data_IF_999078000478
#
_entry.id   IF_999078000478
#
_cell.length_a   1.000
_cell.length_b   1.000
_cell.length_c   1.000
_cell.angle_alpha   90.00
_cell.angle_beta   90.00
_cell.angle_gamma   90.00
#
_symmetry.space_group_name_H-M   'P 1'
#
loop_
_entity.id
_entity.type
_entity.pdbx_description
1 polymer ?
#
# COMPACT_ATOMS: atom_id res chain seq x y z
N UNK A 1 -9.26 16.28 16.07
CA UNK A 1 -9.49 16.98 17.68
C UNK A 1 -8.52 16.94 18.11
N UNK A 2 -7.38 16.09 18.85
CA UNK A 2 -6.41 15.69 19.66
C UNK A 2 -5.15 15.82 19.08
N UNK A 3 -5.15 14.78 17.77
CA UNK A 3 -4.49 14.90 16.49
C UNK A 3 -3.83 16.91 15.79
N UNK A 4 -5.31 17.26 16.13
CA UNK A 4 -5.13 18.72 15.11
C UNK A 4 -4.85 19.34 16.30
N UNK A 5 -4.14 19.76 17.63
CA UNK A 5 -4.24 20.15 18.49
C UNK A 5 -2.23 19.95 19.25
N UNK A 6 -1.79 19.03 18.44
CA UNK A 6 -0.69 18.78 18.47
C UNK A 6 -0.40 18.09 19.66
N UNK A 7 -1.55 17.64 20.73
CA UNK A 7 -1.23 16.53 21.41
C UNK A 7 -1.08 15.41 21.76
N UNK A 8 -0.22 14.65 21.93
CA UNK A 8 -0.68 13.00 22.13
C UNK A 8 -1.53 12.42 22.41
N UNK A 9 -1.88 11.24 21.70
CA UNK A 9 -3.06 10.54 21.96
C UNK A 9 -2.99 9.71 23.05
N UNK A 10 -3.77 9.88 24.33
CA UNK A 10 -3.56 9.50 25.87
C UNK A 10 -3.98 7.83 25.45
N UNK A 11 -3.30 7.27 26.50
CA UNK A 11 -3.98 5.64 26.35
C UNK A 11 -5.16 5.53 26.56
N UNK A 12 -5.59 6.08 27.25
CA UNK A 12 -7.58 5.79 27.60
C UNK A 12 -7.91 6.98 26.81
N UNK A 13 -7.48 7.98 26.02
CA UNK A 13 -8.56 8.27 24.80
C UNK A 13 -8.35 7.34 24.04
N UNK A 14 -7.11 6.33 22.99
CA UNK A 14 -7.08 5.31 22.49
C UNK A 14 -8.04 4.34 22.67
N UNK A 15 -7.99 3.89 24.26
CA UNK A 15 -8.98 2.75 24.43
C UNK A 15 -10.76 3.09 24.62
N UNK A 16 -10.90 4.24 24.70
CA UNK A 16 -12.31 5.02 24.55
C UNK A 16 -12.74 4.97 23.70
N UNK A 17 -11.82 5.36 22.36
CA UNK A 17 -11.51 5.50 21.45
C UNK A 17 -12.14 4.04 20.75
N UNK A 18 -11.90 3.10 21.01
CA UNK A 18 -11.53 1.69 20.63
C UNK A 18 -12.87 1.14 21.22
N UNK A 19 -13.50 1.38 22.45
CA UNK A 19 -15.12 0.93 23.17
C UNK A 19 -15.94 1.32 22.21
N UNK A 20 -16.03 2.48 21.37
CA UNK A 20 -16.97 3.04 20.59
C UNK A 20 -16.49 2.44 19.09
N UNK A 21 -15.78 1.93 18.80
CA UNK A 21 -15.43 1.15 17.47
C UNK A 21 -16.72 0.28 17.00
N UNK A 22 -17.36 0.08 15.81
CA UNK A 22 -18.52 -0.74 15.66
C UNK A 22 -16.39 -2.13 14.94
N UNK A 23 -16.77 -3.47 15.47
CA UNK A 23 -15.36 -4.42 14.97
C UNK A 23 -15.98 -4.93 13.78
N UNK A 24 -15.61 -4.57 12.59
CA UNK A 24 -15.71 -5.16 11.36
C UNK A 24 -14.82 -6.15 11.17
N UNK A 25 -14.12 -7.25 11.90
CA UNK A 25 -13.45 -7.86 11.74
C UNK A 25 -14.22 -9.47 11.35
N UNK A 26 -15.34 -9.77 11.91
CA UNK A 26 -16.78 -10.37 11.78
C UNK A 26 -17.21 -10.35 10.12
N UNK A 27 -17.55 -8.87 9.92
CA UNK A 27 -18.27 -8.38 8.47
C UNK A 27 -16.76 -8.88 7.62
N UNK A 28 -15.65 -8.20 7.61
CA UNK A 28 -14.33 -8.66 6.55
C UNK A 28 -14.52 -10.35 6.51
N UNK A 29 -14.38 -11.00 7.81
CA UNK A 29 -14.22 -12.37 7.41
C UNK A 29 -15.68 -13.06 6.80
N UNK A 30 -16.80 -12.62 6.62
CA UNK A 30 -18.02 -12.97 6.06
C UNK A 30 -17.57 -12.69 4.66
N UNK A 31 -17.19 -11.06 4.49
CA UNK A 31 -16.99 -11.15 3.02
C UNK A 31 -15.56 -11.77 2.53
N UNK A 32 -14.64 -12.50 3.25
CA UNK A 32 -13.44 -13.08 2.91
C UNK A 32 -13.97 -14.56 2.56
N UNK A 33 -15.39 -14.78 3.15
CA UNK A 33 -15.77 -16.21 2.93
C UNK A 33 -16.71 -15.88 2.15
N UNK A 34 -17.00 -14.73 1.62
CA UNK A 34 -18.23 -14.55 0.41
C UNK A 34 -17.02 -15.14 -1.12
N UNK A 35 -16.39 -14.41 -0.83
CA UNK A 35 -14.96 -14.46 -1.80
C UNK A 35 -14.64 -16.00 -1.87
N UNK A 36 -15.01 -16.56 -2.40
CA UNK A 36 -14.92 -18.14 -2.74
C UNK A 36 -13.37 -18.45 -3.34
N UNK A 37 -12.93 -19.31 -2.15
CA UNK A 37 -11.51 -19.33 -2.63
C UNK A 37 -11.73 -20.73 -4.10
N UNK A 38 -11.83 -20.96 -5.31
CA UNK A 38 -12.09 -21.28 -6.01
C UNK A 38 -10.97 -22.71 -5.49
N UNK A 39 -11.61 -23.95 -5.90
CA UNK A 39 -10.49 -25.17 -5.29
C UNK A 39 -9.70 -25.32 -6.28
N UNK A 40 -8.37 -25.00 -5.94
CA UNK A 40 -7.31 -24.83 -6.85
C UNK A 40 -6.48 -26.27 -6.08
N UNK A 41 -6.33 -26.93 -7.43
CA UNK A 41 -5.75 -28.68 -6.27
C UNK A 41 -4.04 -28.11 -5.59
N UNK A 42 -3.53 -27.05 -6.38
CA UNK A 42 -2.63 -26.57 -6.12
C UNK A 42 -2.10 -26.06 -4.80
N UNK A 43 -2.93 -25.66 -3.89
CA UNK A 43 -2.66 -24.42 -2.95
C UNK A 43 -2.10 -22.94 -3.76
N UNK A 44 -2.10 -22.75 -5.13
CA UNK A 44 -1.75 -21.84 -5.74
C UNK A 44 -2.69 -20.87 -5.95
N UNK A 45 -3.63 -19.74 -5.29
CA UNK A 45 -4.46 -18.50 -6.14
C UNK A 45 -4.08 -18.53 -6.99
N UNK A 46 -5.21 -18.42 -8.13
CA UNK A 46 -4.86 -17.67 -9.30
C UNK A 46 -4.24 -16.73 -9.29
N UNK A 47 -5.02 -15.56 -8.47
CA UNK A 47 -4.21 -14.03 -8.77
C UNK A 47 -3.15 -13.81 -7.39
N UNK A 48 -2.58 -14.65 -7.35
CA UNK A 48 -0.92 -14.24 -6.28
C UNK A 48 -0.20 -13.40 -6.64
N UNK A 49 -0.36 -12.88 -7.69
CA UNK A 49 0.54 -11.92 -8.56
C UNK A 49 -0.23 -11.57 -10.23
N UNK A 50 0.21 -10.39 -10.56
CA UNK A 50 0.04 -9.86 -11.69
C UNK A 50 1.09 -9.91 -12.67
N UNK A 51 2.22 -10.42 -12.14
CA UNK A 51 3.80 -10.49 -12.67
C UNK A 51 3.35 -12.10 -13.28
N UNK A 52 2.82 -12.73 -12.75
CA UNK A 52 2.42 -13.94 -13.42
C UNK A 52 1.88 -14.30 -14.64
N UNK A 53 0.81 -12.76 -15.02
CA UNK A 53 0.46 -13.37 -16.70
C UNK A 53 1.56 -12.23 -17.42
N UNK A 54 2.44 -11.73 -17.13
CA UNK A 54 2.67 -9.99 -17.93
C UNK A 54 4.20 -10.32 -18.06
N UNK A 55 4.98 -11.20 -17.10
CA UNK A 55 6.19 -11.63 -16.75
C UNK A 55 6.39 -12.76 -16.36
N UNK A 56 8.26 -13.34 -16.71
CA UNK A 56 8.76 -13.79 -16.15
C UNK A 56 8.67 -13.67 -13.84
N UNK A 57 8.03 -14.68 -13.65
CA UNK A 57 8.38 -14.48 -12.25
C UNK A 57 9.35 -14.55 -12.04
N UNK A 58 9.84 -14.29 -10.43
CA UNK A 58 11.07 -14.19 -9.88
C UNK A 58 11.77 -15.38 -9.92
N UNK A 59 10.78 -16.75 -10.22
CA UNK A 59 11.52 -17.95 -10.55
C UNK A 59 11.65 -18.20 -11.92
N UNK A 60 11.49 -17.25 -12.85
CA UNK A 60 11.38 -17.70 -14.34
C UNK A 60 10.44 -18.05 -15.25
N UNK A 61 9.41 -17.99 -14.50
CA UNK A 61 8.64 -18.94 -15.23
C UNK A 61 7.24 -18.34 -15.46
N UNK A 62 6.70 -18.55 -16.51
CA UNK A 62 5.70 -17.85 -17.07
C UNK A 62 4.28 -18.71 -17.04
N UNK A 63 2.95 -18.23 -16.51
CA UNK A 63 1.38 -19.02 -17.17
C UNK A 63 1.66 -20.11 -18.03
N UNK A 64 1.33 -21.23 -18.15
CA UNK A 64 1.32 -22.44 -18.88
C UNK A 64 -0.13 -21.57 -19.64
N UNK A 65 -0.18 -22.03 -20.92
CA UNK A 65 -1.68 -21.18 -22.04
C UNK A 65 -3.02 -21.95 -21.04
N UNK A 66 -3.00 -23.44 -20.68
CA UNK A 66 -4.12 -24.07 -20.10
C UNK A 66 -4.95 -23.32 -18.73
N UNK A 67 -3.61 -22.82 -17.94
CA UNK A 67 -3.93 -22.11 -16.78
C UNK A 67 -4.05 -20.52 -17.07
N UNK A 68 -3.68 -19.81 -18.29
CA UNK A 68 -4.10 -18.69 -18.60
C UNK A 68 -5.81 -18.70 -18.76
N UNK A 69 -6.30 -19.79 -19.51
CA UNK A 69 -7.80 -20.10 -20.32
C UNK A 69 -8.60 -20.07 -18.94
N UNK A 70 -8.36 -21.18 -17.94
CA UNK A 70 -8.67 -21.17 -17.30
C UNK A 70 -9.00 -19.99 -15.85
N UNK A 71 -8.06 -19.35 -15.60
CA UNK A 71 -7.80 -18.04 -14.85
C UNK A 71 -9.10 -17.09 -15.43
N UNK A 72 -8.79 -16.96 -16.79
CA UNK A 72 -9.91 -16.02 -17.50
C UNK A 72 -11.20 -16.46 -18.01
N UNK A 73 -11.75 -17.91 -17.79
CA UNK A 73 -13.15 -18.45 -17.16
C UNK A 73 -13.62 -18.14 -16.08
N UNK A 74 -12.50 -18.22 -14.64
CA UNK A 74 -12.61 -18.19 -13.13
C UNK A 74 -13.03 -16.54 -13.19
N UNK A 75 -12.22 -15.51 -13.76
CA UNK A 75 -12.30 -14.61 -13.93
C UNK A 75 -13.33 -13.56 -14.23
N UNK A 76 -13.90 -13.59 -15.65
CA UNK A 76 -14.89 -13.76 -15.89
C UNK A 76 -16.32 -14.15 -15.42
N UNK A 77 -16.29 -15.20 -14.98
CA UNK A 77 -17.40 -15.73 -14.20
C UNK A 77 -18.02 -15.71 -13.23
N UNK A 78 -19.25 -16.19 -12.79
CA UNK A 78 -19.96 -16.03 -11.76
C UNK A 78 -18.77 -15.98 -10.60
N UNK A 79 -17.95 -16.54 -10.44
CA UNK A 79 -16.65 -16.33 -8.75
C UNK A 79 -16.01 -14.89 -8.66
N UNK A 80 -15.64 -14.54 -10.59
CA UNK A 80 -15.11 -13.45 -10.37
C UNK A 80 -16.19 -11.76 -10.40
N UNK A 81 -17.53 -12.34 -10.18
CA UNK A 81 -18.32 -11.28 -10.24
C UNK A 81 -18.94 -10.85 -8.51
N UNK A 82 -18.84 -12.34 -8.00
CA UNK A 82 -18.88 -12.37 -6.83
C UNK A 82 -18.00 -11.74 -5.71
N UNK A 83 -16.87 -11.62 -6.20
CA UNK A 83 -15.18 -11.03 -5.72
C UNK A 83 -15.61 -9.13 -6.17
N UNK A 84 -15.99 -8.85 -7.35
CA UNK A 84 -16.17 -7.57 -7.31
C UNK A 84 -17.19 -6.81 -6.74
N UNK A 85 -18.57 -8.04 -6.70
CA UNK A 85 -19.18 -7.32 -5.55
C UNK A 85 -18.60 -6.99 -4.25
N UNK A 86 -17.91 -8.24 -3.89
CA UNK A 86 -17.38 -8.25 -2.52
C UNK A 86 -16.61 -7.37 -1.92
N UNK A 87 -15.77 -6.69 -3.22
CA UNK A 87 -15.10 -5.90 -3.06
C UNK A 87 -15.58 -4.32 -3.14
N UNK A 88 -16.34 -4.42 -3.64
CA UNK A 88 -17.46 -2.81 -3.67
C UNK A 88 -18.19 -2.88 -2.21
N UNK A 89 -18.52 -3.25 -1.90
CA UNK A 89 -19.13 -3.75 -0.14
C UNK A 89 -18.14 -2.91 0.67
N UNK A 90 -17.01 -3.07 0.41
CA UNK A 90 -15.92 -2.47 1.47
C UNK A 90 -15.60 -1.39 1.21
N UNK A 91 -16.31 -0.63 0.71
CA UNK A 91 -16.53 0.74 0.10
C UNK A 91 -17.37 1.31 1.59
N UNK A 92 -18.34 0.76 1.59
CA UNK A 92 -19.03 1.04 3.10
C UNK A 92 -18.55 0.74 4.31
N UNK A 93 -17.14 0.16 4.31
CA UNK A 93 -16.85 -0.14 5.39
C UNK A 93 -15.17 0.64 6.08
N UNK A 94 -15.41 2.06 4.95
CA UNK A 94 -14.27 2.32 5.62
C UNK A 94 -13.65 3.97 6.63
N UNK A 95 -14.53 3.19 7.90
CA UNK A 95 -14.74 3.27 9.05
C UNK A 95 -14.30 2.48 10.18
N UNK A 96 -14.41 1.33 9.57
CA UNK A 96 -14.22 0.23 10.55
C UNK A 96 -12.42 0.15 10.96
N UNK A 97 -12.72 -0.46 12.17
CA UNK A 97 -11.41 -0.90 13.22
C UNK A 97 -11.40 -2.36 13.26
N UNK A 98 -10.17 -3.04 13.32
CA UNK A 98 -10.09 -4.27 13.77
C UNK A 98 -10.20 -4.13 14.95
N UNK A 99 -11.53 -4.50 15.40
CA UNK A 99 -11.07 -4.37 17.28
C UNK A 99 -11.08 -5.62 17.83
N UNK A 100 -10.61 -6.80 17.23
CA UNK A 100 -9.43 -7.82 18.08
C UNK A 100 -8.52 -7.40 18.82
N UNK A 101 -8.09 -7.65 19.97
CA UNK A 101 -7.28 -7.68 20.89
C UNK A 101 -5.97 -7.37 20.01
N UNK A 102 -5.17 -6.83 19.90
CA UNK A 102 -4.01 -6.19 19.03
C UNK A 102 -3.09 -7.31 19.60
N UNK A 103 -3.16 -8.07 20.43
CA UNK A 103 -2.61 -9.00 21.03
C UNK A 103 -2.40 -10.06 20.55
N UNK A 104 -3.91 -10.38 20.12
CA UNK A 104 -4.21 -12.00 19.73
C UNK A 104 -3.47 -12.17 17.42
N UNK A 105 -2.16 -12.00 17.55
CA UNK A 105 -1.99 -11.89 16.30
C UNK A 105 -2.72 -12.60 15.08
N UNK A 106 -2.73 -14.22 15.68
CA UNK A 106 -3.26 -15.41 14.84
C UNK A 106 -4.51 -14.74 14.32
N UNK A 107 -5.37 -13.81 15.25
CA UNK A 107 -6.59 -13.47 14.09
C UNK A 107 -6.25 -11.82 13.38
N UNK A 108 -5.45 -11.25 13.89
CA UNK A 108 -5.11 -10.06 12.86
C UNK A 108 -4.15 -10.47 11.84
N UNK A 109 -3.28 -11.10 11.90
CA UNK A 109 -2.52 -11.72 10.95
C UNK A 109 -3.09 -12.19 9.11
N UNK A 110 -4.00 -13.35 9.49
CA UNK A 110 -5.08 -13.70 8.35
C UNK A 110 -5.76 -12.15 7.72
N UNK A 111 -6.44 -11.75 8.37
CA UNK A 111 -7.05 -10.18 8.14
C UNK A 111 -5.95 -9.29 7.10
N UNK A 112 -4.67 -9.28 7.41
CA UNK A 112 -3.76 -8.68 6.34
C UNK A 112 -3.65 -9.35 5.32
N UNK A 113 -4.02 -10.41 5.56
CA UNK A 113 -3.28 -10.84 4.13
C UNK A 113 -4.35 -11.27 3.20
N UNK A 114 -5.53 -11.55 3.92
CA UNK A 114 -6.55 -11.24 3.18
C UNK A 114 -7.06 -9.74 2.43
N UNK A 115 -6.99 -8.74 3.09
CA UNK A 115 -6.58 -7.78 2.37
C UNK A 115 -5.75 -7.72 0.95
N UNK A 116 -4.40 -8.11 1.52
CA UNK A 116 -3.35 -7.78 0.40
C UNK A 116 -3.98 -9.00 -0.49
N UNK A 117 -4.03 -10.20 -0.60
CA UNK A 117 -4.65 -11.02 -1.38
C UNK A 117 -5.75 -10.14 -2.53
N UNK A 118 -6.91 -9.47 -1.62
CA UNK A 118 -8.15 -8.57 -2.36
C UNK A 118 -7.42 -7.67 -3.40
N UNK A 119 -6.55 -6.93 -2.92
CA UNK A 119 -5.85 -6.38 -4.12
C UNK A 119 -4.91 -6.92 -5.16
N UNK A 120 -3.93 -7.74 -4.79
CA UNK A 120 -3.66 -9.01 -5.57
C UNK A 120 -4.51 -9.30 -7.16
N UNK A 121 -5.73 -9.43 -6.17
CA UNK A 121 -6.83 -9.78 -7.16
C UNK A 121 -7.15 -9.37 -8.44
N UNK A 122 -7.68 -8.06 -7.64
CA UNK A 122 -8.12 -6.80 -8.58
C UNK A 122 -6.82 -6.59 -9.45
N UNK A 123 -5.40 -6.36 -9.03
CA UNK A 123 -4.45 -6.05 -10.16
C UNK A 123 -4.50 -7.19 -10.53
N UNK A 124 -4.81 -8.59 -10.98
CA UNK A 124 -4.18 -9.74 -11.57
C UNK A 124 -5.64 -9.53 -12.57
N UNK A 125 -6.97 -9.73 -12.63
CA UNK A 125 -8.35 -9.42 -13.11
C UNK A 125 -7.47 -8.09 -14.15
N UNK A 126 -7.06 -6.96 -13.33
CA UNK A 126 -6.38 -5.69 -14.42
C UNK A 126 -5.41 -6.49 -15.66
N UNK A 127 -4.43 -6.99 -15.41
CA UNK A 127 -3.61 -7.85 -15.85
C UNK A 127 -4.34 -8.99 -17.11
N UNK A 128 -5.30 -9.88 -16.36
CA UNK A 128 -6.67 -10.70 -17.70
C UNK A 128 -6.85 -9.56 -18.79
N UNK A 129 -7.64 -8.59 -18.40
CA UNK A 129 -7.98 -7.35 -19.44
C UNK A 129 -7.73 -6.81 -20.31
N UNK A 130 -5.85 -6.75 -19.88
CA UNK A 130 -4.77 -6.14 -20.17
C UNK A 130 -4.72 -7.41 -21.51
N UNK A 131 -4.51 -8.70 -20.96
CA UNK A 131 -4.04 -9.74 -22.02
C UNK A 131 -4.91 -10.05 -22.84
N UNK A 132 -6.57 -9.48 -23.03
CA UNK A 132 -7.61 -9.97 -23.62
C UNK A 132 -8.07 -8.98 -24.02
N UNK A 133 -7.02 -7.41 -24.29
CA UNK A 133 -7.67 -5.96 -25.41
C UNK A 133 -8.80 -5.67 -24.75
N UNK A 134 -9.15 -5.79 -23.52
CA UNK A 134 -10.54 -5.26 -22.70
C UNK A 134 -9.72 -4.00 -22.07
N UNK A 135 -9.07 -2.97 -22.88
CA UNK A 135 -8.25 -1.90 -22.28
C UNK A 135 -9.36 -0.98 -20.79
N UNK A 136 -10.30 -1.03 -21.76
CA UNK A 136 -11.70 -0.28 -21.18
C UNK A 136 -11.70 -0.79 -19.84
N UNK A 137 -11.56 -1.98 -19.37
CA UNK A 137 -12.00 -2.75 -18.14
C UNK A 137 -10.40 -2.41 -17.21
N UNK A 138 -9.65 -1.96 -17.10
CA UNK A 138 -8.11 -2.15 -16.49
C UNK A 138 -8.64 -1.10 -15.50
N UNK A 139 -8.59 0.44 -15.37
CA UNK A 139 -8.85 1.32 -14.44
C UNK A 139 -10.18 0.99 -13.90
N UNK A 140 -11.24 0.81 -14.11
CA UNK A 140 -12.55 0.27 -13.40
C UNK A 140 -12.32 -0.44 -12.44
N UNK A 141 -11.67 -1.64 -12.96
CA UNK A 141 -11.33 -3.07 -11.93
C UNK A 141 -9.91 -2.40 -10.75
N UNK A 142 -9.43 -1.68 -11.39
CA UNK A 142 -7.97 -1.11 -10.32
C UNK A 142 -8.90 -0.27 -9.60
N UNK A 143 -9.70 0.91 -9.84
CA UNK A 143 -10.40 1.43 -8.89
C UNK A 143 -11.27 1.25 -7.91
N UNK A 144 -12.17 0.13 -8.48
CA UNK A 144 -12.68 -0.70 -7.21
C UNK A 144 -12.05 -1.48 -6.48
N UNK A 145 -10.57 -1.71 -6.32
CA UNK A 145 -10.10 -2.12 -4.73
C UNK A 145 -9.47 -0.81 -4.22
N UNK A 146 -9.65 0.08 -4.25
CA UNK A 146 -9.02 1.24 -3.45
C UNK A 146 -9.70 1.73 -2.15
N UNK A 147 -10.59 0.50 -1.69
CA UNK A 147 -11.25 0.91 -0.47
C UNK A 147 -10.65 -0.06 0.36
N UNK A 148 -10.24 -1.53 -0.48
CA UNK A 148 -9.61 -1.98 0.49
C UNK A 148 -8.32 -1.43 1.63
N UNK A 149 -7.48 -0.61 0.83
CA UNK A 149 -6.53 -0.23 1.23
C UNK A 149 -6.59 1.04 2.19
N UNK A 150 -7.64 1.46 2.09
CA UNK A 150 -8.07 2.30 3.39
C UNK A 150 -8.70 1.98 4.81
N UNK A 151 -8.95 0.60 4.88
CA UNK A 151 -9.24 -0.43 5.53
C UNK A 151 -8.08 -0.49 7.01
N UNK A 152 -6.65 -0.34 6.04
CA UNK A 152 -5.27 -0.32 7.06
C UNK A 152 -5.38 1.44 7.25
N UNK A 153 -5.61 2.24 6.35
CA UNK A 153 -5.03 3.77 6.78
C UNK A 153 -5.75 4.04 8.35
N UNK A 154 -6.52 3.59 8.81
CA UNK A 154 -6.85 3.47 10.54
C UNK A 154 -6.50 3.07 10.96
N UNK A 155 -5.48 1.91 10.83
CA UNK A 155 -5.23 1.27 11.83
C UNK A 155 -3.73 1.76 12.43
N UNK A 156 -4.02 1.50 14.12
CA UNK A 156 -2.96 2.59 14.66
C UNK A 156 -1.23 1.68 14.43
N UNK A 157 -1.36 -0.10 14.34
CA UNK A 157 -0.27 -0.76 14.30
C UNK A 157 0.38 -0.29 12.90
N UNK A 158 2.31 -0.39 13.15
CA UNK A 158 3.05 -0.10 11.57
C UNK A 158 2.83 -1.10 10.66
N UNK A 159 3.11 -2.75 11.22
CA UNK A 159 2.52 -3.26 10.38
C UNK A 159 1.26 -3.29 9.66
N UNK A 160 0.44 -2.64 9.76
CA UNK A 160 -0.74 -1.83 8.81
C UNK A 160 -0.29 -0.91 8.10
N UNK A 161 0.71 -0.08 8.48
CA UNK A 161 1.17 0.92 7.86
C UNK A 161 1.91 0.60 6.41
N UNK A 162 2.94 -0.49 6.92
CA UNK A 162 3.66 -1.27 6.14
C UNK A 162 2.93 -2.05 4.79
N UNK A 163 2.11 -2.77 5.20
CA UNK A 163 0.96 -3.37 4.29
C UNK A 163 -0.12 -2.54 3.56
N UNK A 164 -0.33 -1.16 4.41
CA UNK A 164 -0.90 -0.47 3.00
C UNK A 164 -0.23 0.39 2.23
N UNK A 165 1.17 0.94 2.89
CA UNK A 165 1.78 1.12 1.72
C UNK A 165 2.05 0.43 0.30
N UNK A 166 2.38 -1.17 1.07
CA UNK A 166 2.33 -2.08 -0.02
C UNK A 166 1.58 -2.27 -1.12
N UNK A 167 -0.17 -2.26 -0.58
CA UNK A 167 -0.94 -2.14 -1.62
C UNK A 167 -1.30 -1.06 -2.41
N UNK A 168 -1.02 0.09 -1.75
CA UNK A 168 -1.01 1.08 -2.81
C UNK A 168 0.29 0.89 -4.00
N UNK A 169 1.34 0.80 -3.36
CA UNK A 169 2.28 0.24 -4.80
C UNK A 169 1.94 -0.76 -5.35
N UNK A 170 1.58 -1.69 -4.93
CA UNK A 170 0.89 -3.04 -6.06
C UNK A 170 -0.05 -2.44 -6.74
N UNK A 171 -1.20 -1.48 -6.41
CA UNK A 171 -2.71 -1.02 -7.06
C UNK A 171 -1.40 0.34 -8.14
N UNK A 172 -0.79 1.01 -7.86
CA UNK A 172 -0.48 2.18 -8.44
C UNK A 172 0.43 1.68 -9.56
N UNK A 173 1.34 0.79 -8.94
CA UNK A 173 2.50 0.38 -10.13
C UNK A 173 1.16 -0.73 -11.50
N UNK A 174 0.50 -0.94 -10.87
CA UNK A 174 -0.51 -1.83 -11.96
C UNK A 174 -0.95 -0.55 -12.65
N UNK A 175 -1.36 0.18 -12.24
CA UNK A 175 -2.39 1.48 -12.70
C UNK A 175 -1.66 2.22 -13.75
N UNK A 176 -0.43 2.15 -13.41
CA UNK A 176 1.23 3.10 -14.35
C UNK A 176 1.23 1.97 -15.36
N UNK A 177 1.59 1.02 -15.53
CA UNK A 177 2.06 -0.36 -16.40
C UNK A 177 0.89 -0.79 -16.75
N UNK A 178 -0.19 -0.48 -16.84
CA UNK A 178 -1.37 -1.43 -17.28
C UNK A 178 -2.27 -0.90 -17.94
N UNK A 179 -2.75 0.94 -17.34
CA UNK A 179 -3.64 1.56 -17.11
C UNK A 179 -3.33 1.99 -19.00
N UNK A 180 -4.58 1.87 -19.75
CA UNK A 180 -4.40 2.39 -21.15
C UNK A 180 -4.73 4.00 -21.50
N UNK A 181 -4.08 4.71 -22.36
CA UNK A 181 -3.65 5.76 -22.26
C UNK A 181 -4.80 6.53 -23.43
N UNK A 182 -4.88 7.96 -23.09
CA UNK A 182 -6.14 8.87 -23.96
C UNK A 182 -6.64 9.76 -23.41
N UNK A 183 -7.37 10.69 -23.99
CA UNK A 183 -8.17 11.67 -23.28
C UNK A 183 -9.49 10.92 -22.48
N UNK A 184 -10.34 9.79 -23.21
CA UNK A 184 -11.26 9.45 -22.30
C UNK A 184 -10.82 8.45 -20.88
N UNK A 185 -9.63 8.65 -20.35
CA UNK A 185 -9.03 8.24 -18.95
C UNK A 185 -8.16 9.04 -18.15
N UNK A 186 -8.49 10.14 -18.48
CA UNK A 186 -7.78 11.39 -18.07
C UNK A 186 -8.37 11.38 -16.51
N UNK A 187 -9.63 11.13 -16.31
CA UNK A 187 -10.53 11.14 -15.28
C UNK A 187 -9.98 10.49 -14.45
N UNK A 188 -10.08 9.31 -14.96
CA UNK A 188 -10.10 8.15 -13.60
C UNK A 188 -7.75 8.57 -13.33
N UNK A 189 -6.84 9.14 -14.44
CA UNK A 189 -5.78 9.08 -13.77
C UNK A 189 -5.57 10.17 -13.06
N UNK A 190 -6.78 11.27 -12.92
CA UNK A 190 -6.92 12.48 -11.50
C UNK A 190 -7.64 11.49 -10.85
N UNK A 191 -8.63 10.93 -10.33
CA UNK A 191 -8.55 9.67 -9.35
C UNK A 191 -7.78 9.56 -8.65
N UNK A 192 -6.71 8.61 -9.60
CA UNK A 192 -5.88 8.28 -8.52
C UNK A 192 -4.80 8.94 -7.82
N UNK A 193 -4.74 10.17 -9.00
CA UNK A 193 -3.63 11.42 -8.48
C UNK A 193 -4.19 12.02 -7.01
N UNK A 194 -5.55 12.10 -7.10
CA UNK A 194 -5.92 13.08 -5.96
C UNK A 194 -6.01 11.58 -4.92
N UNK A 195 -5.96 10.38 -4.92
CA UNK A 195 -6.50 9.40 -4.40
C UNK A 195 -5.03 8.89 -3.52
N UNK A 196 -3.92 9.06 -4.29
CA UNK A 196 -2.57 9.20 -3.57
C UNK A 196 -2.28 10.13 -3.32
N UNK A 197 -2.36 11.38 -3.33
CA UNK A 197 -1.96 12.64 -2.49
C UNK A 197 -3.03 12.76 -1.21
N UNK A 198 -3.92 12.15 -1.14
CA UNK A 198 -5.21 12.39 0.10
C UNK A 198 -4.44 11.50 1.07
N UNK A 199 -3.40 10.18 0.89
CA UNK A 199 -2.48 9.22 1.64
C UNK A 199 -1.65 9.93 2.56
N UNK A 200 -2.11 9.63 4.41
CA UNK A 200 -1.33 9.88 4.85
C UNK A 200 -0.20 8.59 5.61
N UNK A 201 0.46 8.27 5.27
CA UNK A 201 1.77 7.22 5.72
C UNK A 201 2.14 7.82 7.02
N UNK A 202 2.15 8.83 7.11
CA UNK A 202 2.84 9.41 8.34
C UNK A 202 2.13 8.81 9.84
N UNK A 203 1.32 8.96 9.88
CA UNK A 203 0.52 8.75 10.92
C UNK A 203 0.62 7.69 11.61
N UNK A 204 1.08 6.31 10.86
CA UNK A 204 1.04 4.98 11.67
C UNK A 204 2.49 4.68 12.22
N UNK A 205 3.33 5.43 11.83
CA UNK A 205 4.68 5.58 12.64
C UNK A 205 5.10 6.12 13.61
N UNK A 206 4.20 7.25 13.53
CA UNK A 206 3.56 8.11 15.36
C UNK A 206 3.27 7.46 16.09
N UNK A 207 1.34 6.66 15.50
CA UNK A 207 0.67 6.17 16.80
C UNK A 207 1.36 4.77 16.93
N UNK A 208 2.13 3.81 16.60
CA UNK A 208 2.75 3.12 17.19
C UNK A 208 3.91 3.30 18.16
N UNK A 209 4.27 4.35 17.51
CA UNK A 209 5.66 5.11 18.62
C UNK A 209 4.75 5.27 19.60
N UNK A 210 3.89 5.78 20.03
CA UNK A 210 3.12 6.26 21.10
C UNK A 210 2.57 4.75 21.40
N UNK A 211 1.53 3.74 20.92
CA UNK A 211 1.52 2.66 21.87
C UNK A 211 2.99 1.76 22.70
N UNK A 212 3.90 2.23 21.86
CA UNK A 212 4.85 1.74 22.56
C UNK A 212 5.52 2.30 23.79
N UNK A 213 5.52 3.31 23.53
CA UNK A 213 5.69 4.29 24.75
C UNK A 213 4.86 3.64 25.79
N UNK A 214 3.85 4.02 25.63
CA UNK A 214 2.83 3.57 26.62
C UNK A 214 2.80 2.42 27.32
N UNK A 215 3.00 1.30 26.43
CA UNK A 215 3.51 -0.29 26.71
C UNK A 215 4.54 -0.61 27.50
N UNK A 216 5.52 0.51 27.43
CA UNK A 216 6.91 0.34 28.03
C UNK A 216 6.83 0.94 29.78
N UNK A 217 5.83 1.77 29.78
CA UNK A 217 5.57 2.50 30.77
C UNK A 217 5.06 1.67 31.96
N UNK A 218 4.10 0.52 31.45
CA UNK A 218 3.60 -0.59 31.87
C UNK A 218 4.46 -1.66 31.57
N UNK A 219 6.05 -1.52 31.87
CA UNK A 219 7.08 -3.12 31.49
C UNK A 219 6.06 -4.05 31.80
N UNK A 220 5.53 -4.45 33.43
CA UNK A 220 5.05 -5.17 33.92
C UNK A 220 4.06 -5.96 32.69
N UNK A 221 3.04 -5.74 32.05
CA UNK A 221 2.09 -5.42 31.92
C UNK A 221 2.43 -5.89 30.17
N UNK A 222 3.36 -4.82 29.64
CA UNK A 222 3.68 -5.32 28.17
C UNK A 222 4.69 -6.65 27.98
N UNK A 223 5.58 -7.31 29.40
CA UNK A 223 6.18 -8.32 29.79
C UNK A 223 4.90 -9.50 29.53
N UNK A 224 4.17 -9.36 30.44
CA UNK A 224 3.30 -10.52 30.33
C UNK A 224 2.28 -10.49 28.74
N UNK A 225 1.93 -9.47 27.67
CA UNK A 225 1.86 -9.18 26.53
C UNK A 225 2.39 -9.68 25.79
N UNK A 226 4.03 -9.54 25.94
CA UNK A 226 4.83 -10.39 25.00
C UNK A 226 5.06 -12.01 25.48
N UNK A 227 4.69 -12.44 26.75
CA UNK A 227 4.98 -13.71 26.85
C UNK A 227 4.15 -14.13 25.86
N UNK A 228 3.13 -13.73 26.10
CA UNK A 228 1.58 -14.79 25.32
C UNK A 228 1.26 -14.57 24.07
N UNK A 229 2.59 -13.89 23.02
CA UNK A 229 2.52 -14.20 21.70
C UNK A 229 3.41 -15.31 21.38
N UNK A 230 3.20 -15.80 20.31
CA UNK A 230 3.33 -17.37 19.78
C UNK A 230 4.90 -17.02 19.94
N UNK A 231 5.73 -18.33 20.23
CA UNK A 231 7.05 -18.20 20.46
C UNK A 231 8.36 -18.03 18.99
N UNK A 232 7.91 -18.79 17.91
CA UNK A 232 7.94 -18.61 16.84
C UNK A 232 7.63 -17.00 15.99
N UNK A 233 6.47 -16.62 16.39
CA UNK A 233 6.54 -15.79 15.63
C UNK A 233 6.96 -14.22 16.40
N UNK A 234 7.14 -14.51 17.73
CA UNK A 234 8.28 -13.68 19.06
C UNK A 234 9.69 -13.62 18.51
N UNK A 235 10.19 -15.05 17.80
CA UNK A 235 11.53 -14.94 16.99
C UNK A 235 12.11 -14.51 16.33
N UNK A 236 10.70 -14.50 15.22
CA UNK A 236 11.23 -13.95 13.52
C UNK A 236 10.78 -12.42 13.48
N UNK A 237 10.13 -11.85 14.46
CA UNK A 237 9.84 -10.32 14.77
C UNK A 237 10.40 -10.09 15.54
N UNK A 238 11.09 -10.38 16.43
CA UNK A 238 11.66 -9.36 17.88
C UNK A 238 12.58 -8.48 17.49
N UNK A 239 13.71 -9.18 16.63
CA UNK A 239 14.78 -8.18 16.39
C UNK A 239 14.23 -7.29 15.75
N UNK A 240 13.15 -7.66 14.78
CA UNK A 240 12.58 -5.93 14.03
C UNK A 240 11.63 -5.37 14.95
N UNK A 241 10.38 -5.96 15.83
CA UNK A 241 9.65 -5.01 17.13
C UNK A 241 10.73 -4.30 17.79
N UNK A 242 12.14 -4.72 18.66
CA UNK A 242 12.79 -4.58 20.08
C UNK A 242 13.55 -3.18 18.83
N UNK A 243 14.08 -3.76 17.65
CA UNK A 243 15.09 -2.26 17.13
C UNK A 243 14.33 -1.45 16.39
N UNK A 244 12.84 -1.96 16.12
CA UNK A 244 11.88 -1.12 15.86
C UNK A 244 11.03 0.16 16.81
N UNK A 245 10.91 -0.18 17.59
CA UNK A 245 10.24 0.19 19.18
C UNK A 245 11.58 0.58 19.88
N UNK A 246 12.97 0.50 19.92
CA UNK A 246 13.74 1.21 20.69
C UNK A 246 14.26 2.75 19.33
N UNK A 247 14.35 2.13 18.40
CA UNK A 247 14.80 2.89 17.57
C UNK A 247 13.25 4.37 17.42
N UNK A 248 12.34 3.92 17.23
CA UNK A 248 11.08 5.01 17.44
C UNK A 248 10.80 5.75 18.66
N UNK A 249 11.29 4.78 19.72
CA UNK A 249 11.77 5.30 21.34
C UNK A 249 12.90 6.53 21.12
N UNK A 250 14.05 6.10 20.50
CA UNK A 250 15.30 7.14 20.09
C UNK A 250 14.44 8.54 19.22
N UNK A 251 13.75 8.09 18.42
CA UNK A 251 13.36 9.09 17.29
C UNK A 251 12.18 10.10 17.97
N UNK A 252 11.32 9.75 18.90
CA UNK A 252 10.65 10.40 19.55
C UNK A 252 10.97 11.34 20.40
N UNK A 253 12.06 10.71 21.62
CA UNK A 253 12.83 11.28 22.57
C UNK A 253 13.65 12.35 21.69
N UNK A 254 14.42 12.24 20.72
CA UNK A 254 15.55 12.92 20.43
C UNK A 254 14.27 14.02 19.26
N UNK A 255 13.70 13.57 18.28
CA UNK A 255 12.66 14.64 18.05
C UNK A 255 12.29 15.79 18.75
N UNK A 256 11.69 15.08 20.27
CA UNK A 256 11.28 16.03 20.85
C UNK A 256 12.52 17.19 21.19
N UNK A 257 13.60 16.59 21.06
CA UNK A 257 15.22 17.85 22.01
C UNK A 257 14.98 18.82 20.73
N UNK A 258 15.16 17.91 19.74
CA UNK A 258 15.53 18.60 18.19
C UNK A 258 14.62 19.68 17.73
N UNK A 259 13.28 19.73 18.45
CA UNK A 259 12.03 20.44 17.81
C UNK A 259 12.36 21.67 18.48
N UNK A 260 12.68 21.19 20.09
CA UNK A 260 12.89 21.95 21.24
C UNK A 260 13.75 23.01 20.47
N UNK A 261 14.57 22.36 20.33
CA UNK A 261 15.87 22.90 19.83
C UNK A 261 16.04 23.31 18.26
N UNK A 262 15.02 23.68 17.69
CA UNK A 262 14.97 24.39 16.54
C UNK A 262 15.55 23.88 15.20
N UNK A 263 16.36 22.24 15.22
CA UNK A 263 17.20 21.95 14.56
C UNK A 263 16.45 21.21 13.59
N UNK A 264 16.86 21.16 12.29
CA UNK A 264 16.38 19.48 11.05
C UNK A 264 17.01 18.05 11.43
N UNK A 265 15.82 17.60 11.28
CA UNK A 265 16.27 15.71 11.94
C UNK A 265 17.15 15.72 11.81
N UNK A 266 18.36 14.75 11.55
CA UNK A 266 19.55 14.33 11.77
C UNK A 266 19.28 13.48 10.46
N UNK A 267 20.17 13.31 9.44
CA UNK A 267 19.85 12.45 8.11
C UNK A 267 20.41 10.78 8.55
N UNK A 268 20.80 10.35 9.45
CA UNK A 268 21.02 9.54 9.70
C UNK A 268 19.39 8.63 10.70
N UNK A 269 18.64 9.36 10.86
CA UNK A 269 17.52 8.91 11.82
C UNK A 269 16.12 8.29 10.59
N UNK A 270 16.98 9.25 9.34
CA UNK A 270 15.51 9.46 8.13
C UNK A 270 16.40 7.46 7.22
N UNK A 271 17.70 7.28 7.72
CA UNK A 271 18.20 6.07 7.10
C UNK A 271 17.51 4.61 7.29
N UNK A 272 16.13 4.16 7.78
CA UNK A 272 15.13 3.15 7.46
C UNK A 272 14.86 2.60 6.62
N UNK A 273 15.46 1.78 5.70
CA UNK A 273 14.99 1.44 4.39
C UNK A 273 13.11 1.45 4.50
N UNK A 274 12.80 1.04 5.39
CA UNK A 274 11.09 0.93 5.34
C UNK A 274 10.48 1.84 5.33
N UNK A 275 11.08 2.82 6.21
CA UNK A 275 9.67 4.09 6.72
C UNK A 275 10.15 5.17 5.47
N UNK A 276 11.38 5.01 4.65
CA UNK A 276 11.65 5.47 3.68
C UNK A 276 11.17 5.41 2.09
N UNK A 277 11.25 3.48 2.06
CA UNK A 277 10.42 3.04 1.07
C UNK A 277 8.90 3.41 1.46
N UNK A 278 7.90 3.82 2.43
CA UNK A 278 6.43 3.93 2.65
C UNK A 278 6.56 5.24 2.16
N UNK A 279 7.29 5.96 2.57
CA UNK A 279 7.24 8.02 2.05
C UNK A 279 7.61 7.54 0.35
N UNK A 280 8.58 6.85 0.41
CA UNK A 280 8.91 6.61 -1.40
C UNK A 280 7.86 6.46 -2.02
N UNK A 281 6.89 5.52 -1.52
CA UNK A 281 5.77 5.30 -2.80
C UNK A 281 4.60 6.38 -3.03
N UNK A 282 4.58 6.95 -1.45
CA UNK A 282 3.82 7.96 -2.09
C UNK A 282 3.98 9.23 -3.11
N UNK A 283 5.32 9.56 -3.14
CA UNK A 283 6.32 10.44 -4.26
C UNK A 283 6.44 10.04 -5.37
N UNK A 284 6.76 8.62 -5.37
CA UNK A 284 6.82 7.99 -6.67
C UNK A 284 5.25 7.36 -7.49
N UNK A 285 4.18 7.08 -6.89
CA UNK A 285 3.05 7.02 -7.29
C UNK A 285 2.78 8.12 -7.65
N UNK A 286 2.88 9.66 -6.79
CA UNK A 286 2.30 10.83 -7.66
C UNK A 286 2.84 11.85 -8.66
N UNK A 287 4.64 11.04 -8.82
CA UNK A 287 4.94 11.54 -9.86
C UNK A 287 4.39 10.38 -11.24
N UNK A 288 4.74 9.27 -11.18
CA UNK A 288 3.72 8.76 -11.81
C UNK A 288 2.29 8.47 -12.51
N UNK A 289 1.42 8.75 -11.63
CA UNK A 289 0.04 9.14 -12.26
C UNK A 289 -0.17 10.59 -12.82
N UNK A 290 1.23 11.67 -12.44
CA UNK A 290 0.75 12.60 -13.37
C UNK A 290 1.24 12.91 -14.80
N UNK A 291 2.55 11.90 -15.05
CA UNK A 291 2.77 11.62 -16.25
C UNK A 291 2.00 10.91 -16.94
N UNK A 292 1.01 9.63 -16.48
CA UNK A 292 0.17 9.12 -17.04
C UNK A 292 -1.00 10.23 -17.16
N UNK A 293 -1.53 11.18 -16.67
CA UNK A 293 -2.38 12.43 -17.15
C UNK A 293 -1.91 12.83 -17.96
N UNK A 294 -0.86 13.31 -17.86
CA UNK A 294 -0.20 14.19 -18.82
C UNK A 294 0.00 13.44 -20.23
N UNK A 295 0.16 11.75 -20.34
CA UNK A 295 0.23 11.56 -21.68
C UNK A 295 -1.03 11.01 -22.10
N UNK A 296 -2.34 11.30 -20.86
CA UNK A 296 -3.80 10.65 -21.58
C UNK A 296 -4.76 12.45 -21.94
N UNK A 297 -3.84 13.45 -21.73
CA UNK A 297 -4.30 14.76 -21.79
C UNK A 297 -3.56 15.30 -23.43
N UNK A 298 -1.82 15.24 -23.38
CA UNK A 298 -1.47 15.16 -24.84
C UNK A 298 -1.04 14.29 -25.74
N UNK A 299 -1.34 13.30 -25.25
CA UNK A 299 -1.00 12.44 -26.33
C UNK A 299 0.53 11.31 -26.51
N UNK A 300 0.93 12.10 -25.63
CA UNK A 300 2.58 11.87 -25.09
C UNK A 300 3.41 12.17 -24.17
N UNK A 301 4.03 11.10 -23.60
CA UNK A 301 4.69 11.64 -22.32
C UNK A 301 5.85 12.91 -22.36
N UNK A 302 6.17 13.55 -21.05
CA UNK A 302 6.92 14.75 -21.36
C UNK A 302 8.15 14.36 -21.59
N UNK A 303 8.74 15.33 -22.39
CA UNK A 303 10.38 15.26 -22.08
C UNK A 303 11.41 15.40 -21.26
N UNK A 304 10.58 16.09 -20.06
CA UNK A 304 11.18 15.97 -18.57
C UNK A 304 9.88 16.14 -17.79
N UNK A 305 9.72 16.09 -16.38
CA UNK A 305 9.31 16.38 -15.28
C UNK A 305 8.98 17.43 -15.09
N UNK A 306 9.63 18.44 -15.45
CA UNK A 306 9.18 19.93 -14.80
C UNK A 306 7.88 20.53 -15.59
N UNK A 307 7.82 19.50 -16.86
CA UNK A 307 6.28 20.07 -17.65
C UNK A 307 4.92 19.49 -16.75
N UNK A 308 5.04 19.02 -16.23
CA UNK A 308 4.07 18.81 -15.11
C UNK A 308 3.74 19.82 -14.06
N UNK A 309 4.14 20.80 -13.95
CA UNK A 309 4.42 22.07 -13.50
C UNK A 309 3.60 23.19 -14.47
N UNK A 310 3.27 24.10 -14.05
CA UNK A 310 2.10 24.06 -12.69
C UNK A 310 0.53 23.06 -13.50
N UNK A 311 0.43 22.59 -14.46
CA UNK A 311 -0.82 22.22 -15.40
C UNK A 311 -1.12 21.13 -14.56
N UNK A 312 -0.38 20.40 -13.88
CA UNK A 312 -0.92 18.94 -13.39
C UNK A 312 -0.71 18.70 -11.36
N UNK A 313 0.87 19.43 -11.26
CA UNK A 313 0.86 19.43 -10.09
C UNK A 313 1.74 21.23 -9.80
N UNK A 314 1.10 21.19 -8.72
CA UNK A 314 1.89 22.44 -8.18
C UNK A 314 3.32 22.75 -7.76
N UNK A 315 3.83 20.98 -7.11
CA UNK A 315 4.94 21.19 -7.17
C UNK A 315 5.49 20.11 -7.47
N UNK A 316 6.46 19.29 -7.95
CA UNK A 316 7.30 17.96 -7.93
C UNK A 316 7.26 17.40 -6.71
N UNK A 317 6.86 15.90 -6.33
CA UNK A 317 7.19 15.12 -5.48
C UNK A 317 8.61 14.65 -5.69
N UNK A 318 9.21 15.17 -3.88
CA UNK A 318 10.71 14.66 -3.46
C UNK A 318 11.01 13.45 -3.28
N UNK A 319 11.72 13.18 -3.88
CA UNK A 319 12.39 11.69 -2.93
C UNK A 319 12.81 11.81 -1.32
N UNK A 320 12.04 11.17 -0.89
CA UNK A 320 11.80 11.74 0.54
C UNK A 320 13.68 11.43 1.46
N UNK A 321 14.32 10.90 0.62
CA UNK A 321 16.02 10.67 1.19
C UNK A 321 16.78 11.55 0.50
N UNK A 322 16.82 11.81 -0.33
CA UNK A 322 17.55 12.16 -1.74
C UNK A 322 16.97 14.12 -1.80
N UNK A 323 15.76 14.02 -1.39
CA UNK A 323 15.09 15.25 -1.60
C UNK A 323 14.88 16.36 -3.17
N UNK A 324 15.71 15.51 -3.52
CA UNK A 324 15.28 16.06 -4.99
C UNK A 324 14.33 15.13 -5.70
N UNK A 325 13.78 15.65 -7.22
CA UNK A 325 12.80 14.38 -7.93
C UNK A 325 13.59 13.36 -8.29
N UNK A 326 12.27 12.74 -8.56
CA UNK A 326 13.09 10.88 -9.14
C UNK A 326 13.63 11.35 -10.02
N UNK A 327 14.34 10.49 -10.56
CA UNK A 327 14.97 10.63 -11.68
C UNK A 327 14.07 9.71 -13.28
N UNK A 328 13.93 10.35 -13.73
CA UNK A 328 12.87 10.61 -15.03
C UNK A 328 13.59 9.97 -16.47
N UNK A 329 13.43 8.53 -16.56
CA UNK A 329 13.71 8.67 -18.26
C UNK A 329 12.59 7.99 -19.10
N UNK A 330 12.76 9.11 -19.97
CA UNK A 330 11.60 8.51 -21.21
C UNK A 330 12.81 7.69 -22.47
N UNK A 331 11.26 6.76 -22.24
CA UNK A 331 11.74 5.39 -23.92
C UNK A 331 11.08 6.11 -24.04
N UNK A 332 10.92 5.13 -25.54
CA UNK A 332 10.09 5.35 -26.70
C UNK A 332 8.86 5.45 -26.75
N UNK A 333 8.31 4.59 -26.09
CA UNK A 333 7.12 4.66 -25.49
C UNK A 333 6.69 4.56 -23.96
N UNK A 334 7.43 4.33 -23.28
CA UNK A 334 7.10 4.24 -21.66
C UNK A 334 8.31 4.82 -20.83
N UNK A 335 8.05 5.07 -19.76
CA UNK A 335 9.18 5.76 -18.92
C UNK A 335 9.58 4.90 -17.69
N UNK A 336 10.50 5.30 -16.73
CA UNK A 336 11.52 4.76 -16.16
C UNK A 336 11.33 5.82 -15.00
N UNK A 337 10.64 5.15 -13.31
CA UNK A 337 11.50 6.04 -12.58
C UNK A 337 12.18 5.69 -11.61
N UNK A 338 13.44 6.55 -11.25
CA UNK A 338 14.34 6.16 -10.33
C UNK A 338 14.62 6.75 -9.23
N UNK A 339 14.90 6.18 -8.04
CA UNK A 339 15.39 6.99 -6.69
C UNK A 339 17.00 7.35 -6.49
N UNK A 340 17.87 8.45 -6.79
CA UNK A 340 18.95 8.29 -6.26
C UNK A 340 19.18 8.02 -5.66
N UNK A 341 18.99 8.04 -4.15
CA UNK A 341 19.16 7.11 -2.82
C UNK A 341 19.61 5.96 -3.26
N UNK A 342 18.94 5.08 -4.22
CA UNK A 342 19.65 3.44 -3.78
C UNK A 342 20.57 3.94 -5.49
N UNK A 343 21.87 3.39 -5.73
CA UNK A 343 22.54 3.30 -6.97
C UNK A 343 22.22 2.16 -7.69
N UNK A 344 21.25 1.53 -7.47
CA UNK A 344 20.53 1.05 -8.00
C UNK A 344 20.03 0.73 -9.53
N UNK A 345 20.25 -0.10 -10.50
CA UNK A 345 20.18 -0.35 -11.60
C UNK A 345 18.47 -0.68 -11.80
N UNK A 346 18.00 -1.17 -11.31
CA UNK A 346 16.61 -0.72 -11.48
C UNK A 346 15.19 -0.36 -10.90
N UNK A 347 14.87 0.57 -11.89
CA UNK A 347 13.64 1.40 -11.52
C UNK A 347 13.13 0.83 -10.42
N UNK A 348 12.46 1.80 -9.87
CA UNK A 348 11.22 1.88 -8.86
C UNK A 348 9.94 1.59 -9.30
N UNK A 349 9.73 2.19 -10.77
CA UNK A 349 8.52 1.69 -11.24
C UNK A 349 8.81 2.05 -12.51
N UNK A 350 7.92 1.10 -13.46
CA UNK A 350 8.22 1.24 -14.81
C UNK A 350 6.73 1.54 -15.24
N UNK A 351 6.16 2.41 -16.52
CA UNK A 351 4.98 2.63 -17.31
C UNK A 351 4.49 1.17 -17.76
N UNK A 352 5.96 0.56 -18.53
CA UNK A 352 5.35 -0.33 -19.41
C UNK A 352 5.58 -2.52 -18.75
N UNK A 353 4.68 -3.15 -18.95
CA UNK A 353 4.79 -4.33 -18.32
C UNK A 353 6.51 -4.85 -18.85
N UNK A 354 6.71 -5.74 -18.02
CA UNK A 354 7.98 -5.98 -18.37
C UNK A 354 7.98 -7.38 -19.26
N UNK A 355 7.19 -7.46 -20.33
CA UNK A 355 7.62 -8.70 -20.79
C UNK A 355 8.72 -9.70 -20.62
#
# INVERSE_FOLDING_TARGET
RLAAEGRPMTLEAFYARRKNAKDGTKKLSELFAMMEKPNFDTGDFPFNSSFDWIARNASGNILKPARKDEMIRVSEGPSGEKLTAGIAELAKYDQIRFNGSYTDFNSFGPVLNNIRRMVRTGAARAAIAHYTGKTELILPRLKAVTPASRLLERQPLLICGLVYANLDLILGSQVVALGPDGPQYADDYRFFLNWIRSRDYSSHAWRETEICAELLKDYDHGRKLIGRMNPVIFFLIRPLLIETAFCYLRMALRREKYLAENHDLPPEDLNRPSFLRVMGTKCVLETAFALKLYRSLHGKYPDSTAALVPEILASLPLDPVTKKPFRYVLKKDYFELFSEAFKQKTPLLVSEPRY
#
